data_IF_868986766173
#
_entry.id   IF_868986766173
#
_cell.length_a   1.000
_cell.length_b   1.000
_cell.length_c   1.000
_cell.angle_alpha   90.00
_cell.angle_beta   90.00
_cell.angle_gamma   90.00
#
_symmetry.space_group_name_H-M   'P 1'
#
loop_
_entity.id
_entity.type
_entity.pdbx_description
1 polymer ?
#
# COMPACT_ATOMS: atom_id res chain seq x y z
N UNK A 1 -20.94 17.40 10.84
CA UNK A 1 -19.96 16.03 11.42
C UNK A 1 -20.43 14.95 10.30
N UNK A 2 -19.52 14.80 9.13
CA UNK A 2 -19.46 13.06 8.64
C UNK A 2 -19.45 12.08 10.15
N UNK A 3 -20.18 11.06 10.03
CA UNK A 3 -19.72 9.86 10.78
C UNK A 3 -18.08 9.23 10.05
N UNK A 4 -17.81 8.68 10.91
CA UNK A 4 -16.11 7.54 10.07
C UNK A 4 -17.09 6.58 9.07
N UNK A 5 -18.09 6.17 9.68
CA UNK A 5 -18.81 5.25 7.96
C UNK A 5 -19.46 5.79 6.88
N UNK A 6 -20.11 6.96 7.00
CA UNK A 6 -20.01 7.87 5.75
C UNK A 6 -18.59 8.07 4.79
N UNK A 7 -17.89 8.43 5.39
CA UNK A 7 -16.51 8.81 5.03
C UNK A 7 -16.44 7.36 4.17
N UNK A 8 -15.62 6.33 5.70
CA UNK A 8 -15.77 4.80 4.14
C UNK A 8 -16.65 4.77 3.21
N UNK A 9 -18.10 5.00 3.27
CA UNK A 9 -19.16 4.76 2.20
C UNK A 9 -18.97 5.27 1.14
N UNK A 10 -18.49 6.61 1.20
CA UNK A 10 -18.31 7.45 0.08
C UNK A 10 -16.62 6.67 -0.36
N UNK A 11 -16.03 6.84 0.14
CA UNK A 11 -14.56 6.39 -0.39
C UNK A 11 -14.65 4.89 -1.02
N UNK A 12 -16.00 3.83 -0.46
CA UNK A 12 -16.08 2.89 -0.92
C UNK A 12 -16.63 2.95 -2.85
N UNK A 13 -17.16 4.31 -2.65
CA UNK A 13 -17.59 4.34 -4.12
C UNK A 13 -17.01 4.71 -5.10
N UNK A 14 -15.62 5.49 -4.75
CA UNK A 14 -14.59 6.06 -5.46
C UNK A 14 -14.09 5.38 -6.98
N UNK A 15 -13.72 5.91 -7.95
CA UNK A 15 -13.32 5.13 -9.23
C UNK A 15 -11.94 4.61 -8.29
N UNK A 16 -11.23 3.32 -9.06
CA UNK A 16 -9.75 3.27 -8.12
C UNK A 16 -9.14 4.41 -8.30
N UNK A 17 -8.58 5.54 -9.81
CA UNK A 17 -7.84 6.35 -9.57
C UNK A 17 -7.93 7.29 -8.61
N UNK A 18 -9.30 7.72 -8.44
CA UNK A 18 -9.57 8.78 -7.40
C UNK A 18 -9.25 8.12 -5.81
N UNK A 19 -9.67 6.75 -5.61
CA UNK A 19 -8.91 6.23 -4.40
C UNK A 19 -7.94 6.18 -3.93
N UNK A 20 -6.92 6.11 -5.35
CA UNK A 20 -5.25 6.45 -5.12
C UNK A 20 -4.94 8.13 -4.38
N UNK A 21 -5.86 8.84 -5.77
CA UNK A 21 -5.33 10.13 -5.30
C UNK A 21 -6.06 10.46 -3.78
N UNK A 22 -7.10 9.84 -3.30
CA UNK A 22 -7.50 10.20 -1.86
C UNK A 22 -6.04 9.95 -1.40
N UNK A 23 -5.53 8.51 -1.36
CA UNK A 23 -4.45 7.91 -0.18
C UNK A 23 -3.41 8.88 -0.13
N UNK A 24 -2.68 9.58 -1.33
CA UNK A 24 -2.26 10.09 -1.48
C UNK A 24 -2.06 11.24 -0.67
N UNK A 25 -3.24 12.39 -0.75
CA UNK A 25 -3.41 13.33 0.05
C UNK A 25 -4.04 13.37 1.43
N UNK A 26 -4.49 12.25 2.03
CA UNK A 26 -4.66 12.25 3.29
C UNK A 26 -3.18 11.89 3.98
N UNK A 27 -2.61 11.01 3.19
CA UNK A 27 -0.59 10.68 3.50
C UNK A 27 -0.15 11.60 3.74
N UNK A 28 -0.44 13.08 3.11
CA UNK A 28 0.13 13.88 2.63
C UNK A 28 -0.69 14.91 4.17
N UNK A 29 -1.48 15.17 4.30
CA UNK A 29 -2.01 15.80 5.43
C UNK A 29 -1.10 15.43 6.83
N UNK A 30 -1.91 14.32 6.75
CA UNK A 30 -1.12 13.37 8.36
C UNK A 30 0.20 13.91 8.15
N UNK A 31 1.14 13.51 7.31
CA UNK A 31 2.74 14.30 7.97
C UNK A 31 2.25 15.14 7.79
N UNK A 32 1.69 16.39 7.88
CA UNK A 32 1.94 17.93 7.92
C UNK A 32 1.65 18.34 8.97
N UNK A 33 0.35 17.27 9.63
CA UNK A 33 0.02 17.22 10.49
C UNK A 33 0.94 16.98 12.11
N UNK A 34 2.07 16.11 11.44
CA UNK A 34 2.36 15.72 13.01
C UNK A 34 2.26 14.35 13.24
N UNK A 35 1.42 13.94 12.55
CA UNK A 35 0.60 12.32 13.23
C UNK A 35 1.45 11.43 13.21
N UNK A 36 1.81 10.30 14.17
CA UNK A 36 2.84 9.37 14.35
C UNK A 36 2.81 8.68 12.97
N UNK A 37 3.41 8.82 11.85
CA UNK A 37 3.36 7.53 11.11
C UNK A 37 3.20 5.90 11.24
N UNK A 38 2.84 5.47 11.31
CA UNK A 38 2.78 3.81 11.60
C UNK A 38 4.27 3.07 11.43
N UNK A 39 4.63 2.58 12.56
CA UNK A 39 5.40 1.77 13.03
C UNK A 39 6.03 1.08 11.78
N UNK A 40 7.60 1.72 11.06
CA UNK A 40 8.39 0.79 10.18
C UNK A 40 7.56 -0.66 10.45
N UNK A 41 7.34 -1.21 9.37
CA UNK A 41 6.59 -3.00 9.18
C UNK A 41 8.02 -3.66 9.84
N UNK A 42 8.03 -4.63 10.54
CA UNK A 42 9.13 -5.31 11.02
C UNK A 42 8.74 -6.59 10.13
N UNK A 43 9.42 -7.52 8.59
CA UNK A 43 9.58 -8.04 8.25
C UNK A 43 10.46 -9.56 9.03
N UNK A 44 10.15 -10.89 9.43
CA UNK A 44 11.05 -11.73 9.10
C UNK A 44 11.72 -11.88 8.12
N UNK A 45 13.07 -12.73 8.78
CA UNK A 45 14.18 -13.28 7.83
C UNK A 45 13.54 -14.34 6.58
N UNK A 46 12.68 -14.77 7.04
CA UNK A 46 11.52 -15.77 6.52
C UNK A 46 10.93 -15.42 5.51
N UNK A 47 10.09 -14.16 6.01
CA UNK A 47 9.17 -13.71 4.66
C UNK A 47 10.25 -12.95 3.85
N UNK A 48 11.34 -12.00 4.10
CA UNK A 48 11.84 -11.75 3.47
C UNK A 48 12.63 -12.97 2.28
N UNK A 49 13.08 -13.88 3.03
CA UNK A 49 13.62 -14.59 1.74
C UNK A 49 13.15 -15.87 0.92
N UNK A 50 11.52 -15.52 1.30
CA UNK A 50 10.51 -15.64 0.86
C UNK A 50 10.29 -14.67 -0.51
N UNK A 51 10.67 -13.62 -0.86
CA UNK A 51 10.29 -13.00 -2.01
C UNK A 51 11.32 -12.80 -2.80
N UNK A 52 12.35 -13.32 -1.96
CA UNK A 52 13.74 -13.21 -3.25
C UNK A 52 13.69 -14.20 -3.91
N UNK A 53 12.99 -15.57 -3.20
CA UNK A 53 13.09 -17.16 -3.70
C UNK A 53 11.83 -16.98 -4.54
N UNK A 54 10.95 -15.86 -4.63
CA UNK A 54 9.82 -15.38 -5.71
C UNK A 54 10.36 -14.82 -6.99
N UNK A 55 10.91 -13.47 -6.56
CA UNK A 55 11.38 -12.79 -7.76
C UNK A 55 12.55 -13.33 -8.51
N UNK A 56 13.06 -14.35 -8.10
CA UNK A 56 14.41 -14.93 -8.57
C UNK A 56 13.89 -16.13 -9.71
N UNK A 57 12.34 -16.90 -9.43
CA UNK A 57 11.44 -17.46 -9.74
C UNK A 57 11.25 -16.80 -11.07
N UNK A 58 10.74 -15.58 -10.74
CA UNK A 58 9.97 -15.17 -12.17
C UNK A 58 10.46 -14.40 -12.88
N UNK A 59 12.55 -13.77 -12.68
CA UNK A 59 13.34 -13.51 -13.65
C UNK A 59 13.92 -14.28 -14.34
N UNK A 60 14.11 -15.96 -13.34
CA UNK A 60 14.39 -16.89 -14.67
C UNK A 60 13.07 -17.38 -15.62
N UNK A 61 11.90 -17.40 -15.13
CA UNK A 61 10.49 -17.40 -16.10
C UNK A 61 10.81 -16.49 -17.35
N UNK A 62 10.99 -15.29 -16.72
CA UNK A 62 11.05 -13.93 -17.87
C UNK A 62 12.27 -14.54 -18.87
N UNK A 63 13.31 -14.99 -18.38
CA UNK A 63 14.70 -15.23 -19.37
C UNK A 63 14.30 -16.42 -20.19
N UNK A 64 13.43 -17.39 -19.67
CA UNK A 64 13.28 -18.38 -20.45
C UNK A 64 12.12 -18.38 -21.48
N UNK A 65 11.27 -17.19 -21.73
CA UNK A 65 11.14 -17.06 -22.25
C UNK A 65 11.59 -16.06 -23.39
N UNK A 66 12.80 -16.10 -23.71
CA UNK A 66 13.19 -15.27 -24.70
C UNK A 66 13.99 -15.64 -25.63
#
# INVERSE_FOLDING_TARGET
>A
MSTLAEIEQAAAALPPKDKEQLMLFLGAQLRAEGARLPEPRRFSREQIQTWIVEDEADLRRFRGQQ
#
